data_IF_449915350056
#
_entry.id   IF_449915350056
#
_cell.length_a   1.000
_cell.length_b   1.000
_cell.length_c   1.000
_cell.angle_alpha   90.00
_cell.angle_beta   90.00
_cell.angle_gamma   90.00
#
_symmetry.space_group_name_H-M   'P 1'
#
loop_
_entity.id
_entity.type
_entity.pdbx_description
1 polymer ?
#
# COMPACT_ATOMS: atom_id res chain seq x y z
N UNK A 1 29.90 38.77 36.92
CA UNK A 1 30.27 39.08 36.03
C UNK A 1 30.41 37.32 35.02
N UNK A 2 29.27 36.56 35.45
CA UNK A 2 29.17 35.19 34.85
C UNK A 2 27.91 35.25 34.01
N UNK A 3 26.72 35.88 34.07
CA UNK A 3 25.84 36.16 33.87
C UNK A 3 25.74 36.61 32.55
N UNK A 4 26.60 37.23 32.12
CA UNK A 4 26.75 37.90 30.47
C UNK A 4 27.63 37.12 29.49
N UNK A 5 27.92 36.47 29.97
CA UNK A 5 28.82 34.79 29.16
C UNK A 5 27.99 34.01 28.87
N UNK A 6 27.08 34.09 29.58
CA UNK A 6 25.32 32.56 29.76
C UNK A 6 24.61 33.19 28.22
N UNK A 7 24.13 34.38 28.32
CA UNK A 7 23.04 35.05 27.66
C UNK A 7 23.80 34.98 26.03
N UNK A 8 24.99 35.43 25.99
CA UNK A 8 25.94 35.59 24.79
C UNK A 8 25.99 33.94 24.12
N UNK A 9 26.29 32.93 24.87
CA UNK A 9 26.42 31.78 24.50
C UNK A 9 25.22 31.40 23.96
N UNK A 10 24.21 31.67 24.76
CA UNK A 10 22.59 31.12 24.60
C UNK A 10 21.98 31.58 23.14
N UNK A 11 22.09 33.11 22.79
CA UNK A 11 21.79 33.85 21.80
C UNK A 11 22.45 33.43 20.41
N UNK A 12 23.69 32.68 20.45
CA UNK A 12 24.66 32.07 19.89
C UNK A 12 23.90 31.01 18.97
N UNK A 13 23.92 29.90 19.85
CA UNK A 13 22.78 28.58 20.04
C UNK A 13 21.42 29.10 19.61
N UNK A 14 20.53 30.22 19.92
CA UNK A 14 19.41 30.11 19.09
C UNK A 14 19.41 30.76 17.86
N UNK A 15 20.63 31.54 17.65
CA UNK A 15 20.66 32.04 15.79
C UNK A 15 21.40 30.80 15.16
N UNK A 16 22.27 29.69 15.47
CA UNK A 16 22.47 28.73 15.07
C UNK A 16 21.30 27.62 14.65
N UNK A 17 20.03 27.55 15.69
CA UNK A 17 19.00 27.06 15.49
C UNK A 17 18.38 27.31 14.62
N UNK A 18 18.41 28.81 14.98
CA UNK A 18 17.14 29.79 13.57
C UNK A 18 17.91 29.62 12.31
N UNK A 19 19.08 29.33 12.16
CA UNK A 19 20.23 29.32 10.97
C UNK A 19 19.75 27.66 10.45
N UNK A 20 19.70 27.14 11.88
CA UNK A 20 19.16 25.92 11.01
C UNK A 20 17.32 25.01 11.07
N UNK A 21 17.15 25.84 11.20
CA UNK A 21 15.42 26.28 11.06
C UNK A 21 14.66 26.89 10.14
N UNK A 22 15.65 27.49 10.27
CA UNK A 22 14.84 28.97 9.14
C UNK A 22 14.85 28.32 7.21
N UNK A 23 14.16 28.72 6.44
CA UNK A 23 13.77 29.09 5.13
C UNK A 23 15.08 28.33 4.64
N UNK A 24 16.11 29.12 5.09
CA UNK A 24 17.44 29.20 3.80
C UNK A 24 18.74 27.79 4.10
N UNK A 25 17.39 26.81 5.53
CA UNK A 25 18.32 25.70 6.39
C UNK A 25 18.34 24.50 5.31
N UNK A 26 19.73 23.90 5.13
CA UNK A 26 19.61 22.80 4.10
C UNK A 26 18.57 22.13 4.54
N UNK A 27 18.21 21.55 6.03
CA UNK A 27 16.72 21.03 6.16
C UNK A 27 15.65 21.64 5.33
N UNK A 28 15.23 22.87 5.48
CA UNK A 28 14.01 23.07 4.43
C UNK A 28 14.06 22.96 3.12
N UNK A 29 15.40 23.05 2.07
CA UNK A 29 15.73 22.59 1.21
C UNK A 29 15.97 21.53 0.78
N UNK A 30 16.42 20.47 1.89
CA UNK A 30 16.35 19.00 1.49
C UNK A 30 14.72 18.11 1.52
N UNK A 31 13.60 19.02 2.41
CA UNK A 31 12.29 18.44 2.50
C UNK A 31 11.44 19.71 2.26
N UNK A 32 11.37 20.15 0.92
CA UNK A 32 10.47 21.01 0.73
C UNK A 32 9.03 20.66 1.43
N UNK A 33 8.59 21.25 2.46
CA UNK A 33 7.35 21.13 3.09
C UNK A 33 5.86 20.84 2.00
N UNK A 34 5.61 21.74 1.15
CA UNK A 34 5.05 21.33 -0.19
C UNK A 34 5.40 19.76 -0.68
N UNK A 35 5.82 19.07 -0.61
CA UNK A 35 6.30 17.95 -0.86
C UNK A 35 5.73 16.81 -0.07
N UNK A 36 5.98 17.00 1.11
CA UNK A 36 5.41 16.32 2.78
C UNK A 36 3.94 16.44 2.82
N UNK A 37 3.68 17.28 2.72
CA UNK A 37 1.97 17.72 2.51
C UNK A 37 1.68 16.77 1.51
N UNK A 38 1.57 17.21 0.66
CA UNK A 38 0.87 17.04 -0.56
C UNK A 38 1.33 14.88 -0.69
N UNK A 39 2.51 14.95 -1.24
CA UNK A 39 2.61 13.55 -1.43
C UNK A 39 2.65 12.55 0.18
N UNK A 40 2.73 12.92 0.97
CA UNK A 40 2.39 12.49 2.64
C UNK A 40 1.33 12.42 2.60
N UNK A 41 0.30 13.39 2.96
CA UNK A 41 -0.85 13.64 2.63
C UNK A 41 -1.54 12.25 1.60
N UNK A 42 -1.34 12.39 0.36
CA UNK A 42 -1.94 11.37 -0.72
C UNK A 42 -1.58 10.03 -0.66
N UNK A 43 -0.45 9.60 0.40
CA UNK A 43 -0.08 8.29 0.37
C UNK A 43 -0.75 8.20 1.56
N UNK A 44 -1.03 8.66 3.09
CA UNK A 44 -2.11 8.37 3.56
C UNK A 44 -3.37 8.01 3.07
N UNK A 45 -4.08 9.27 2.43
CA UNK A 45 -5.19 8.37 1.91
C UNK A 45 -5.17 6.81 1.08
N UNK A 46 -4.08 6.37 0.38
CA UNK A 46 -3.71 5.63 -0.69
C UNK A 46 -4.00 4.55 0.60
N UNK A 47 -3.32 4.43 1.33
CA UNK A 47 -2.76 3.32 2.76
C UNK A 47 -4.21 3.25 3.27
N UNK A 48 -4.96 4.37 3.58
CA UNK A 48 -6.75 3.80 4.39
C UNK A 48 -7.20 3.62 3.11
N UNK A 49 -7.57 3.80 2.08
CA UNK A 49 -7.92 3.55 0.96
C UNK A 49 -7.94 1.76 0.69
N UNK A 50 -6.41 1.43 0.78
CA UNK A 50 -5.99 -0.23 0.83
C UNK A 50 -6.70 -0.44 1.89
N UNK A 51 -6.02 -0.28 2.91
CA UNK A 51 -6.74 -0.97 4.06
C UNK A 51 -8.25 -1.51 4.39
N UNK A 52 -9.05 -0.20 3.88
CA UNK A 52 -10.66 -0.20 4.21
C UNK A 52 -11.00 -1.34 2.85
N UNK A 53 -10.41 -1.18 1.63
CA UNK A 53 -10.66 -2.19 0.44
C UNK A 53 -10.28 -3.84 0.60
N UNK A 54 -9.58 -3.68 1.88
CA UNK A 54 -8.87 -5.30 1.99
C UNK A 54 -9.64 -6.05 2.42
N UNK A 55 -10.36 -5.07 3.59
CA UNK A 55 -11.13 -5.22 4.09
C UNK A 55 -12.48 -5.90 3.89
N UNK A 56 -12.95 -5.05 3.45
CA UNK A 56 -14.14 -4.86 2.19
C UNK A 56 -14.51 -6.17 1.54
N UNK A 57 -13.03 -6.54 0.63
CA UNK A 57 -12.25 -8.19 0.16
C UNK A 57 -12.58 -9.24 0.73
N UNK A 58 -12.01 -8.86 1.89
CA UNK A 58 -11.85 -10.05 2.99
C UNK A 58 -13.66 -10.58 3.53
N UNK A 59 -14.26 -9.32 4.10
CA UNK A 59 -15.55 -9.71 4.42
C UNK A 59 -16.55 -10.32 3.57
N UNK A 60 -16.55 -9.64 1.84
CA UNK A 60 -16.83 -10.25 1.06
C UNK A 60 -17.06 -11.65 0.90
N UNK A 61 -15.58 -11.81 0.52
CA UNK A 61 -15.44 -13.29 0.60
C UNK A 61 -15.69 -14.63 1.88
N UNK A 62 -15.38 -14.00 3.20
CA UNK A 62 -16.03 -14.65 4.21
C UNK A 62 -17.63 -14.84 3.77
N UNK A 63 -18.06 -13.79 3.74
CA UNK A 63 -20.20 -13.79 3.86
C UNK A 63 -20.42 -14.62 2.65
N UNK A 64 -19.45 -14.59 0.97
CA UNK A 64 -20.00 -15.44 -0.08
C UNK A 64 -19.26 -17.20 0.57
N UNK A 65 -18.40 -17.15 1.44
CA UNK A 65 -17.62 -18.78 1.26
C UNK A 65 -18.89 -19.11 2.76
N UNK A 66 -19.15 -18.64 3.52
CA UNK A 66 -20.40 -19.00 4.66
C UNK A 66 -22.02 -19.21 4.04
N UNK A 67 -22.02 -18.43 3.21
CA UNK A 67 -23.45 -18.87 2.39
C UNK A 67 -23.20 -20.34 1.43
N UNK A 68 -21.83 -20.64 1.15
CA UNK A 68 -21.60 -21.56 0.62
C UNK A 68 -21.12 -22.99 1.25
N UNK A 69 -21.50 -23.12 2.96
CA UNK A 69 -21.46 -23.78 3.70
C UNK A 69 -22.42 -25.55 3.27
N UNK A 70 -22.31 -25.36 2.29
CA UNK A 70 -23.45 -26.83 1.57
C UNK A 70 -22.77 -27.99 1.07
N UNK A 71 -23.22 -28.21 -0.10
CA UNK A 71 -23.00 -29.62 -1.04
C UNK A 71 -21.76 -28.67 -1.99
N UNK A 72 -20.55 -28.31 -2.05
CA UNK A 72 -19.91 -27.39 -3.08
C UNK A 72 -18.88 -28.19 -3.68
N UNK A 73 -19.19 -28.55 -5.12
CA UNK A 73 -18.23 -28.80 -6.28
C UNK A 73 -16.74 -27.46 -6.54
N UNK A 74 -15.92 -28.15 -6.03
CA UNK A 74 -14.74 -27.66 -5.78
C UNK A 74 -14.31 -26.56 -6.78
N UNK A 75 -14.87 -26.58 -7.77
CA UNK A 75 -14.83 -25.39 -8.87
C UNK A 75 -15.40 -24.13 -8.52
N UNK A 76 -16.21 -23.82 -7.43
CA UNK A 76 -16.72 -22.67 -6.95
C UNK A 76 -16.09 -22.00 -6.14
N UNK A 77 -15.19 -22.86 -5.08
CA UNK A 77 -13.73 -22.52 -4.46
C UNK A 77 -12.33 -22.12 -5.68
N UNK A 78 -12.28 -22.47 -6.23
CA UNK A 78 -11.41 -22.13 -7.69
C UNK A 78 -11.68 -20.52 -7.76
N UNK A 79 -13.00 -20.19 -8.33
CA UNK A 79 -13.72 -19.17 -8.76
C UNK A 79 -13.47 -18.16 -7.90
N UNK A 80 -14.07 -18.33 -6.66
CA UNK A 80 -14.26 -17.70 -6.21
C UNK A 80 -11.88 -16.91 -5.30
N UNK A 81 -11.71 -17.83 -5.69
CA UNK A 81 -10.30 -17.79 -5.30
C UNK A 81 -9.71 -17.06 -6.56
N UNK A 82 -9.92 -16.93 -7.55
CA UNK A 82 -9.92 -16.16 -8.52
C UNK A 82 -9.72 -14.67 -8.73
N UNK A 83 -11.34 -14.85 -8.15
CA UNK A 83 -11.76 -13.66 -8.00
C UNK A 83 -10.97 -12.75 -7.35
N UNK A 84 -11.28 -13.40 -6.20
CA UNK A 84 -10.19 -12.55 -4.69
C UNK A 84 -8.92 -12.28 -5.48
N UNK A 85 -8.19 -12.91 -6.25
CA UNK A 85 -6.73 -12.15 -6.50
C UNK A 85 -6.86 -11.04 -7.93
N UNK A 86 -8.27 -11.72 -8.63
CA UNK A 86 -8.68 -10.55 -9.38
C UNK A 86 -8.96 -9.23 -8.88
N UNK A 87 -9.73 -9.60 -7.45
CA UNK A 87 -10.46 -8.10 -7.00
C UNK A 87 -9.00 -7.28 -6.50
N UNK A 88 -7.67 -8.19 -5.75
CA UNK A 88 -6.58 -7.57 -4.97
C UNK A 88 -5.61 -6.90 -6.30
N UNK A 89 -5.48 -7.49 -7.53
CA UNK A 89 -5.04 -6.80 -8.50
C UNK A 89 -5.72 -5.41 -8.75
N UNK A 90 -7.03 -5.13 -8.99
CA UNK A 90 -8.00 -4.30 -9.61
C UNK A 90 -7.42 -3.38 -8.42
N UNK A 91 -7.76 -3.41 -7.27
CA UNK A 91 -7.36 -2.15 -6.14
C UNK A 91 -5.56 -1.91 -6.34
N UNK A 92 -4.95 -2.64 -6.10
CA UNK A 92 -3.53 -1.83 -6.31
C UNK A 92 -3.35 -0.83 -8.13
N UNK A 93 -4.57 -1.26 -9.38
CA UNK A 93 -4.63 -0.78 -10.45
C UNK A 93 -5.73 1.02 -9.51
N UNK A 94 -6.21 0.75 -9.00
CA UNK A 94 -6.83 1.86 -8.42
C UNK A 94 -6.26 2.85 -7.64
N UNK A 95 -5.14 2.31 -7.06
CA UNK A 95 -4.01 2.89 -5.77
C UNK A 95 -3.64 4.00 -7.23
N UNK A 96 -2.90 3.27 -8.17
CA UNK A 96 -2.22 3.91 -9.01
C UNK A 96 -2.71 5.09 -9.74
N UNK A 97 -4.57 4.95 -10.18
CA UNK A 97 -5.30 5.76 -10.72
C UNK A 97 -5.75 7.30 -9.72
N UNK A 98 -5.55 6.80 -8.61
CA UNK A 98 -6.16 7.68 -7.35
C UNK A 98 -4.44 8.34 -7.02
N UNK A 99 -3.28 8.35 -7.07
CA UNK A 99 -2.24 8.84 -7.36
C UNK A 99 -1.97 9.81 -8.72
N UNK A 100 -2.50 9.10 -10.12
CA UNK A 100 -2.45 9.57 -11.09
C UNK A 100 -3.83 10.85 -10.68
N UNK A 101 -4.46 10.75 -10.45
CA UNK A 101 -5.75 11.86 -9.72
C UNK A 101 -4.73 13.35 -9.06
N UNK A 102 -4.20 12.49 -8.38
CA UNK A 102 -3.62 13.36 -6.88
C UNK A 102 -2.63 14.48 -8.43
N UNK A 103 -1.86 14.10 -9.28
CA UNK A 103 -0.76 14.95 -10.24
C UNK A 103 -1.60 15.33 -10.96
N UNK A 104 -2.88 15.15 -11.91
CA UNK A 104 -3.01 16.01 -12.23
C UNK A 104 -4.12 17.04 -11.72
N UNK A 105 -4.69 16.62 -10.56
CA UNK A 105 -5.22 18.05 -9.77
C UNK A 105 -4.08 19.06 -9.11
N UNK A 106 -3.29 18.01 -8.86
CA UNK A 106 -2.13 19.43 -8.94
C UNK A 106 -1.51 20.03 -9.69
N UNK A 107 -2.14 19.85 -10.98
CA UNK A 107 -1.02 20.16 -12.25
C UNK A 107 0.47 20.33 -12.36
N UNK A 108 0.63 18.83 -11.64
CA UNK A 108 2.32 18.47 -11.86
C UNK A 108 2.74 17.70 -13.33
N UNK A 109 1.47 16.98 -14.01
CA UNK A 109 1.54 16.59 -15.20
C UNK A 109 -0.28 16.91 -15.88
N UNK A 110 0.24 17.53 -16.89
CA UNK A 110 -1.44 17.73 -17.94
C UNK A 110 -1.83 16.71 -18.09
N UNK A 111 -0.87 15.37 -19.09
CA UNK A 111 -1.79 14.63 -19.51
C UNK A 111 -1.70 13.36 -18.63
N UNK A 112 -3.34 12.66 -18.63
CA UNK A 112 -3.22 11.72 -17.87
C UNK A 112 -2.79 10.38 -18.33
N UNK A 113 -2.01 10.37 -19.08
CA UNK A 113 -1.62 9.11 -19.77
C UNK A 113 -0.14 9.29 -19.26
N UNK A 114 0.83 10.25 -19.55
CA UNK A 114 1.60 10.17 -18.99
C UNK A 114 1.67 10.76 -17.19
N UNK A 115 0.96 10.53 -16.10
CA UNK A 115 1.19 10.94 -15.03
C UNK A 115 0.64 9.43 -14.86
N UNK A 116 -0.36 8.69 -15.19
CA UNK A 116 -0.45 7.17 -14.84
C UNK A 116 0.16 6.64 -15.48
N UNK A 117 1.37 6.54 -16.59
CA UNK A 117 2.42 5.69 -16.82
C UNK A 117 3.99 6.24 -15.92
N UNK A 118 4.02 7.66 -15.18
CA UNK A 118 5.13 7.84 -13.94
C UNK A 118 4.47 7.48 -13.44
N UNK A 119 3.27 7.50 -12.34
CA UNK A 119 2.64 6.89 -11.20
C UNK A 119 3.43 5.52 -11.82
N UNK A 120 2.81 4.78 -12.09
CA UNK A 120 2.52 3.07 -12.40
C UNK A 120 4.14 2.69 -12.34
N UNK A 121 5.29 3.23 -13.11
CA UNK A 121 6.77 2.63 -12.52
C UNK A 121 6.94 3.26 -11.15
N UNK A 122 6.74 4.22 -10.45
CA UNK A 122 7.15 4.95 -8.97
C UNK A 122 6.67 3.25 -8.44
N UNK A 123 5.05 3.38 -8.73
CA UNK A 123 4.29 2.68 -7.45
C UNK A 123 4.84 1.71 -7.66
N UNK A 124 5.51 0.48 -8.77
CA UNK A 124 5.67 -0.56 -8.51
C UNK A 124 7.52 -0.84 -8.41
N UNK A 125 7.69 0.33 -7.86
CA UNK A 125 9.33 0.63 -7.75
C UNK A 125 10.15 0.19 -9.18
N UNK A 126 9.65 0.09 -10.22
CA UNK A 126 10.36 0.18 -11.65
C UNK A 126 11.53 1.19 -11.97
N UNK A 127 11.47 2.53 -11.33
CA UNK A 127 11.74 3.74 -11.02
C UNK A 127 11.40 5.04 -11.50
N UNK A 128 12.07 5.89 -11.65
CA UNK A 128 11.42 7.34 -12.18
C UNK A 128 11.56 7.23 -13.78
N UNK A 129 10.84 7.49 -14.54
CA UNK A 129 10.76 7.26 -15.86
C UNK A 129 11.34 8.54 -16.51
N UNK A 130 11.03 9.92 -15.52
CA UNK A 130 11.34 11.29 -16.21
C UNK A 130 11.68 11.94 -14.94
N UNK A 131 12.54 12.69 -14.49
CA UNK A 131 12.64 13.33 -13.41
C UNK A 131 11.74 14.88 -13.32
N UNK A 132 10.94 14.98 -12.11
CA UNK A 132 10.10 16.09 -11.81
C UNK A 132 11.29 17.14 -11.20
N UNK A 133 10.60 18.39 -10.86
CA UNK A 133 11.29 19.40 -10.69
C UNK A 133 11.74 19.23 -9.12
N UNK A 134 13.19 19.75 -8.80
CA UNK A 134 13.69 20.32 -7.73
C UNK A 134 12.95 20.05 -6.55
N UNK A 135 11.77 20.52 -6.36
CA UNK A 135 10.30 20.90 -5.56
C UNK A 135 10.11 19.38 -5.34
N UNK A 136 9.69 18.50 -6.00
CA UNK A 136 9.03 17.71 -6.13
C UNK A 136 9.94 16.28 -5.81
N UNK A 137 10.48 16.21 -5.73
CA UNK A 137 11.35 15.36 -5.88
C UNK A 137 11.60 13.77 -5.10
N UNK A 138 10.94 13.96 -3.74
CA UNK A 138 10.55 13.23 -2.59
C UNK A 138 9.23 12.65 -3.13
N UNK A 139 8.39 13.19 -3.97
CA UNK A 139 6.85 12.51 -4.35
C UNK A 139 6.93 11.04 -4.64
N UNK A 140 8.25 10.86 -5.68
CA UNK A 140 8.56 9.27 -6.33
C UNK A 140 8.58 8.34 -5.11
N UNK A 141 9.36 8.83 -4.61
CA UNK A 141 9.80 8.39 -3.43
C UNK A 141 8.39 7.75 -2.21
N UNK A 142 8.05 8.25 -2.34
CA UNK A 142 6.81 8.23 -1.60
C UNK A 142 5.72 7.43 -2.24
N UNK A 143 5.26 7.75 -3.79
CA UNK A 143 4.44 6.87 -4.54
C UNK A 143 5.47 5.19 -4.44
N UNK A 144 6.59 4.99 -4.28
CA UNK A 144 7.78 4.17 -4.76
C UNK A 144 6.96 3.20 -3.00
N UNK A 145 7.14 3.73 -1.69
CA UNK A 145 7.10 3.12 -0.51
C UNK A 145 5.51 2.89 -0.69
N UNK A 146 4.74 3.48 -0.53
CA UNK A 146 2.96 3.25 -0.71
C UNK A 146 2.64 2.05 -1.32
N UNK A 147 3.66 1.85 -2.86
CA UNK A 147 3.62 0.41 -3.22
C UNK A 147 3.99 -0.93 -2.68
N UNK A 148 5.03 -0.67 -2.52
CA UNK A 148 5.58 -1.59 -1.51
C UNK A 148 5.17 -1.98 -0.28
N UNK A 149 4.57 -1.26 0.52
CA UNK A 149 4.25 -1.35 1.84
C UNK A 149 2.44 -2.20 1.45
N UNK A 150 1.98 -1.48 0.51
CA UNK A 150 0.51 -2.32 -0.08
C UNK A 150 0.65 -3.91 -0.80
N UNK A 151 1.90 -3.73 -1.58
CA UNK A 151 2.35 -5.13 -2.34
C UNK A 151 2.63 -6.29 -0.95
N UNK A 152 3.50 -5.41 -0.10
CA UNK A 152 3.66 -6.56 1.20
C UNK A 152 2.29 -6.83 1.78
N UNK A 153 1.68 -6.02 2.10
CA UNK A 153 0.19 -6.50 2.85
C UNK A 153 -0.88 -7.11 1.93
N UNK A 154 -0.63 -7.25 1.09
CA UNK A 154 -1.78 -7.74 -0.03
C UNK A 154 -0.75 -9.39 -0.27
N UNK A 155 0.23 -9.37 -0.46
CA UNK A 155 1.27 -10.55 -0.35
C UNK A 155 0.48 -11.50 0.75
N UNK A 156 0.64 -10.65 2.00
CA UNK A 156 0.44 -11.47 3.44
C UNK A 156 -0.79 -11.71 3.52
N UNK A 157 -1.89 -11.38 3.11
CA UNK A 157 -3.25 -11.28 2.84
C UNK A 157 -3.67 -12.63 2.36
N UNK A 158 -2.91 -13.10 0.50
CA UNK A 158 -3.02 -13.45 -0.03
C UNK A 158 -2.51 -15.13 0.47
N UNK A 159 -1.61 -15.16 0.91
CA UNK A 159 -1.12 -16.29 2.00
C UNK A 159 -2.30 -16.79 3.11
N UNK A 160 -2.87 -16.30 3.41
CA UNK A 160 -3.90 -16.53 4.27
C UNK A 160 -4.99 -17.14 3.33
N UNK A 161 -5.67 -16.17 2.39
CA UNK A 161 -6.47 -17.30 1.83
C UNK A 161 -5.73 -18.43 1.13
N UNK A 162 -4.40 -18.91 0.20
CA UNK A 162 -3.97 -19.61 -0.25
C UNK A 162 -4.00 -20.72 0.71
N UNK A 163 -3.76 -20.76 2.32
CA UNK A 163 -3.61 -21.57 3.16
C UNK A 163 -5.47 -22.18 3.36
N UNK A 164 -6.32 -21.39 3.48
CA UNK A 164 -7.75 -21.35 3.33
C UNK A 164 -8.10 -22.57 2.36
N UNK A 165 -8.15 -21.82 1.28
CA UNK A 165 -8.52 -22.79 -0.05
C UNK A 165 -7.97 -24.07 -0.08
N UNK A 166 -6.84 -24.24 0.32
CA UNK A 166 -5.68 -25.69 0.40
C UNK A 166 -6.21 -26.85 1.30
N UNK A 167 -6.98 -25.89 2.36
CA UNK A 167 -7.46 -26.65 3.57
C UNK A 167 -9.05 -27.34 2.99
N UNK A 168 -9.43 -26.27 2.75
CA UNK A 168 -11.24 -26.46 1.72
C UNK A 168 -10.84 -27.77 0.82
N UNK A 169 -9.67 -27.48 0.31
CA UNK A 169 -9.62 -28.37 -1.12
C UNK A 169 -9.77 -30.12 -0.48
N UNK A 170 -8.58 -30.22 0.17
CA UNK A 170 -8.45 -31.15 1.19
C UNK A 170 -9.63 -32.04 1.63
N UNK A 171 -10.08 -31.04 2.26
CA UNK A 171 -11.91 -31.53 3.01
C UNK A 171 -12.42 -32.39 2.00
N UNK A 172 -12.63 -31.77 0.82
CA UNK A 172 -13.35 -31.90 -0.08
C UNK A 172 -12.40 -33.28 -1.00
N UNK A 173 -11.37 -33.59 -1.09
CA UNK A 173 -10.82 -34.39 -1.76
C UNK A 173 -11.43 -35.76 -0.60
N UNK A 174 -10.87 -35.65 0.94
CA UNK A 174 -10.94 -36.37 1.78
C UNK A 174 -12.49 -37.21 1.68
N UNK A 175 -13.79 -36.24 1.88
CA UNK A 175 -14.84 -36.62 1.37
C UNK A 175 -15.00 -37.57 0.37
N UNK A 176 -14.10 -37.49 -0.68
CA UNK A 176 -14.62 -38.35 -1.76
C UNK A 176 -14.02 -39.36 -2.11
N UNK A 177 -12.90 -39.48 -1.30
CA UNK A 177 -12.21 -41.37 -1.03
C UNK A 177 -11.95 -41.47 0.39
N UNK A 178 -12.97 -41.81 0.77
CA UNK A 178 -12.77 -42.14 2.85
C UNK A 178 -11.99 -43.25 2.69
N UNK A 179 -11.43 -43.59 3.61
CA UNK A 179 -9.90 -44.71 4.14
C UNK A 179 -11.82 -45.95 4.07
N UNK A 180 -10.89 -46.85 3.46
CA UNK A 180 -11.47 -48.22 3.85
C UNK A 180 -11.74 -48.50 5.70
N UNK A 181 -13.06 -48.70 5.56
CA UNK A 181 -13.85 -48.72 7.14
C UNK A 181 -13.17 -49.52 7.44
N UNK A 182 -11.69 -49.80 8.56
CA UNK A 182 -11.07 -51.14 8.89
C UNK A 182 -11.92 -51.57 9.81
N UNK A 183 -12.29 -52.88 9.56
CA UNK A 183 -14.03 -53.50 10.76
C UNK A 183 -12.23 -54.00 11.57
N UNK A 184 -12.64 -53.69 12.98
CA UNK A 184 -12.20 -54.01 14.10
C UNK A 184 -13.06 -55.59 14.28
N UNK A 185 -11.90 -56.56 13.96
CA UNK A 185 -12.79 -58.01 13.85
C UNK A 185 -12.38 -58.42 15.34
N UNK A 186 -13.03 -57.57 16.21
CA UNK A 186 -13.56 -58.64 17.73
C UNK A 186 -14.11 -59.53 18.03
#
# INVERSE_FOLDING_TARGET
MATSTLSTDLDRLLSRIEGAVGADSPLAQALPVPDIIFGGGLLVIVIMFHAFWIRFVTGSFLKHTQAMRGNVKLWRADVLFALTVVALLTLHLTEVVLWSTGFVLGQLVTDWGRATWFVFNCYTALGEPFHLSREWRLVPSMIAASGIFTFAWTASVLVNFVARYNELRASIIARKNPAPVEFDDG
#
